data_IF_576791282072
#
_entry.id   IF_576791282072
#
_cell.length_a   1.000
_cell.length_b   1.000
_cell.length_c   1.000
_cell.angle_alpha   90.00
_cell.angle_beta   90.00
_cell.angle_gamma   90.00
#
_symmetry.space_group_name_H-M   'P 1'
#
loop_
_entity.id
_entity.type
_entity.pdbx_description
1 polymer ?
#
# COMPACT_ATOMS: atom_id res chain seq x y z
N UNK A 1 -5.37 -58.55 -14.36
CA UNK A 1 -5.55 -59.23 -13.45
C UNK A 1 -4.94 -58.47 -12.11
N UNK A 2 -5.63 -58.12 -10.82
CA UNK A 2 -5.85 -57.90 -9.80
C UNK A 2 -5.68 -56.44 -9.23
N UNK A 3 -6.25 -55.46 -8.20
CA UNK A 3 -7.04 -55.53 -7.50
C UNK A 3 -7.29 -54.58 -7.07
N UNK A 4 -8.63 -53.61 -7.00
CA UNK A 4 -9.34 -52.40 -6.22
C UNK A 4 -9.57 -53.07 -4.53
N UNK A 5 -8.73 -51.69 -4.51
CA UNK A 5 -9.20 -52.28 -3.05
C UNK A 5 -9.84 -50.64 -2.45
N UNK A 6 -11.39 -50.68 -2.44
CA UNK A 6 -12.07 -49.75 -1.57
C UNK A 6 -11.66 -49.77 -0.25
N UNK A 7 -11.24 -48.74 0.44
CA UNK A 7 -11.65 -48.99 2.04
C UNK A 7 -12.64 -47.04 2.06
N UNK A 8 -14.06 -47.36 2.49
CA UNK A 8 -14.86 -46.69 2.73
C UNK A 8 -14.55 -46.70 4.85
N UNK A 9 -14.62 -45.71 5.05
CA UNK A 9 -14.72 -45.65 6.51
C UNK A 9 -15.72 -44.06 6.79
N UNK A 10 -17.21 -45.31 7.02
CA UNK A 10 -18.52 -44.80 7.53
C UNK A 10 -17.98 -44.64 8.77
N UNK A 11 -18.07 -43.31 9.32
CA UNK A 11 -18.29 -42.83 10.48
C UNK A 11 -19.96 -42.21 10.57
N UNK A 12 -21.17 -43.00 11.04
CA UNK A 12 -21.87 -42.37 12.12
C UNK A 12 -21.92 -41.67 13.10
N UNK A 13 -22.96 -40.34 13.17
CA UNK A 13 -23.51 -40.10 14.21
C UNK A 13 -23.25 -39.78 15.34
N UNK A 14 -22.88 -38.48 15.64
CA UNK A 14 -23.42 -38.13 17.20
C UNK A 14 -24.04 -36.81 17.03
N UNK A 15 -24.99 -36.58 17.07
CA UNK A 15 -25.98 -35.35 17.23
C UNK A 15 -26.42 -35.17 18.81
N UNK A 16 -25.63 -34.47 19.54
CA UNK A 16 -26.10 -34.16 20.84
C UNK A 16 -26.73 -32.81 21.07
N UNK A 17 -27.91 -33.04 21.73
CA UNK A 17 -27.99 -31.41 21.63
C UNK A 17 -27.85 -31.10 23.59
N UNK A 18 -27.31 -29.79 23.44
CA UNK A 18 -27.32 -29.80 25.15
C UNK A 18 -28.27 -28.28 24.74
N UNK A 19 -29.44 -28.26 24.81
CA UNK A 19 -30.55 -27.67 25.12
C UNK A 19 -30.55 -27.59 26.88
N UNK A 20 -30.62 -26.31 27.55
CA UNK A 20 -31.14 -25.98 28.75
C UNK A 20 -30.29 -26.08 29.94
N UNK A 21 -29.97 -24.88 30.46
CA UNK A 21 -29.83 -24.69 32.04
C UNK A 21 -29.91 -23.35 31.85
N UNK A 22 -31.40 -23.06 31.77
CA UNK A 22 -31.53 -22.18 32.65
C UNK A 22 -32.10 -22.59 33.98
N UNK A 23 -32.14 -21.68 34.89
CA UNK A 23 -32.96 -21.12 36.08
C UNK A 23 -32.07 -20.06 37.21
N UNK A 24 -32.57 -18.91 36.77
CA UNK A 24 -32.90 -18.31 38.31
C UNK A 24 -32.00 -17.94 39.54
N UNK A 25 -31.69 -16.94 39.48
CA UNK A 25 -31.08 -16.75 40.98
C UNK A 25 -31.18 -14.93 40.55
N UNK A 26 -33.30 -14.86 40.98
CA UNK A 26 -33.75 -13.64 41.08
C UNK A 26 -33.92 -12.97 42.76
N UNK A 27 -33.54 -12.07 42.98
CA UNK A 27 -33.72 -11.00 43.94
C UNK A 27 -32.88 -11.39 45.43
N UNK A 28 -32.16 -10.34 45.84
CA UNK A 28 -32.33 -9.07 46.86
C UNK A 28 -31.29 -8.31 46.77
N UNK A 29 -31.06 -7.14 46.20
CA UNK A 29 -30.70 -6.23 47.44
C UNK A 29 -30.66 -4.65 46.50
N UNK A 30 -31.46 -3.85 47.12
CA UNK A 30 -31.08 -3.07 47.58
C UNK A 30 -30.65 -1.50 47.19
N UNK A 31 -31.61 -0.80 46.57
CA UNK A 31 -31.67 0.92 46.19
C UNK A 31 -30.57 0.87 46.80
N UNK A 32 -29.43 1.75 46.34
CA UNK A 32 -28.73 2.96 46.40
C UNK A 32 -28.68 3.91 45.27
N UNK A 33 -29.34 4.97 45.31
CA UNK A 33 -29.21 5.63 44.30
C UNK A 33 -28.15 6.37 44.48
N UNK A 34 -26.96 6.36 43.80
CA UNK A 34 -25.75 7.53 43.59
C UNK A 34 -25.46 7.78 42.93
N UNK A 35 -26.23 9.09 42.15
CA UNK A 35 -25.63 9.43 40.76
C UNK A 35 -24.43 9.88 40.55
N UNK A 36 -24.07 9.10 40.27
CA UNK A 36 -22.53 9.04 39.80
C UNK A 36 -22.66 9.67 38.32
N UNK A 37 -22.29 10.98 38.08
CA UNK A 37 -22.36 11.51 36.66
C UNK A 37 -20.88 11.17 36.31
N UNK A 38 -21.22 10.08 35.02
CA UNK A 38 -19.99 9.66 34.46
C UNK A 38 -20.08 10.73 33.45
N UNK A 39 -18.69 11.47 33.75
CA UNK A 39 -18.63 12.97 32.76
C UNK A 39 -18.01 11.73 31.89
N UNK A 40 -18.48 11.86 30.75
CA UNK A 40 -17.68 11.15 29.35
C UNK A 40 -17.03 12.07 28.66
N UNK A 41 -15.71 11.79 29.62
CA UNK A 41 -14.76 12.65 28.85
C UNK A 41 -14.63 11.64 27.59
N UNK A 42 -15.26 12.44 26.31
CA UNK A 42 -14.73 11.37 25.03
C UNK A 42 -13.46 12.40 24.74
N UNK A 43 -12.56 11.38 25.69
CA UNK A 43 -11.13 11.51 24.88
C UNK A 43 -11.26 11.30 23.66
N UNK A 44 -11.80 11.51 22.45
CA UNK A 44 -11.02 11.51 21.19
C UNK A 44 -9.96 11.26 21.23
N UNK A 45 -8.60 10.66 21.71
CA UNK A 45 -8.12 10.26 21.28
C UNK A 45 -7.44 10.03 19.73
N UNK A 46 -8.23 11.18 18.55
CA UNK A 46 -7.64 10.46 17.81
C UNK A 46 -6.26 11.13 17.08
N UNK A 47 -5.82 10.26 17.72
CA UNK A 47 -4.04 9.81 17.37
C UNK A 47 -3.75 9.88 15.82
N UNK A 48 -4.96 10.18 15.15
CA UNK A 48 -4.19 9.76 13.50
C UNK A 48 -3.19 10.65 13.38
N UNK A 49 -1.71 10.21 13.54
CA UNK A 49 -0.54 11.08 12.70
C UNK A 49 -1.11 12.19 11.26
N UNK A 50 -0.89 13.40 11.84
CA UNK A 50 -1.20 13.86 10.54
C UNK A 50 -1.43 13.71 9.09
N UNK A 51 -2.66 13.11 8.54
CA UNK A 51 -3.11 11.94 7.28
C UNK A 51 -1.79 13.08 6.33
N UNK A 52 -0.92 12.40 5.62
CA UNK A 52 -0.32 12.95 4.78
C UNK A 52 -0.98 13.60 3.62
N UNK A 53 -1.86 14.73 3.58
CA UNK A 53 -2.76 14.93 2.56
C UNK A 53 -2.02 15.40 1.33
N UNK A 54 -0.83 15.25 1.27
CA UNK A 54 -0.10 15.27 -0.31
C UNK A 54 -0.09 13.91 -0.95
N UNK A 55 -0.67 12.86 -0.36
CA UNK A 55 -0.56 11.65 -1.10
C UNK A 55 -1.71 11.82 -1.67
N UNK A 56 -2.76 11.68 -1.70
CA UNK A 56 -3.86 12.17 -2.38
C UNK A 56 -3.73 13.56 -3.68
N UNK A 57 -3.52 14.72 -2.83
CA UNK A 57 -3.86 15.66 -3.65
C UNK A 57 -2.37 15.74 -4.94
N UNK A 58 -1.12 15.51 -4.33
CA UNK A 58 -0.05 15.01 -5.87
C UNK A 58 -0.14 14.45 -7.31
N UNK A 59 -0.84 13.03 -6.82
CA UNK A 59 -1.16 12.42 -7.54
C UNK A 59 -2.21 12.96 -8.68
N UNK A 60 -3.22 13.67 -8.23
CA UNK A 60 -4.17 14.01 -8.71
C UNK A 60 -4.22 15.60 -9.47
N UNK A 61 -2.89 16.16 -9.09
CA UNK A 61 -2.59 17.19 -9.72
C UNK A 61 -1.36 16.56 -10.72
N UNK A 62 -0.78 15.65 -10.77
CA UNK A 62 -0.29 15.15 -11.87
C UNK A 62 -0.86 14.73 -12.34
N UNK A 63 -1.44 14.08 -12.21
CA UNK A 63 -2.84 13.52 -13.52
C UNK A 63 -3.54 14.79 -14.28
N UNK A 64 -4.12 15.68 -13.41
CA UNK A 64 -4.62 16.99 -14.12
C UNK A 64 -3.20 17.50 -15.22
N UNK A 65 -2.04 17.32 -15.02
CA UNK A 65 -0.75 18.15 -15.75
C UNK A 65 -0.47 19.16 -14.75
N UNK A 66 -1.37 20.08 -13.13
CA UNK A 66 -0.34 20.70 -12.68
C UNK A 66 0.81 20.51 -11.96
N UNK A 67 1.49 20.10 -13.04
CA UNK A 67 2.71 19.41 -12.21
C UNK A 67 3.82 20.80 -11.02
N UNK A 68 3.43 22.01 -11.44
CA UNK A 68 4.51 23.22 -10.65
C UNK A 68 3.44 22.71 -9.27
N UNK A 69 2.17 22.61 -9.74
CA UNK A 69 1.62 22.79 -8.49
C UNK A 69 1.63 21.53 -7.35
N UNK A 70 2.05 20.60 -8.03
CA UNK A 70 2.26 19.45 -7.12
C UNK A 70 3.22 19.55 -6.77
N UNK A 71 4.30 19.78 -7.34
CA UNK A 71 6.05 19.73 -6.95
C UNK A 71 6.10 21.22 -5.68
N UNK A 72 5.15 22.56 -5.58
CA UNK A 72 4.66 23.48 -4.70
C UNK A 72 4.44 22.60 -3.90
N UNK A 73 3.21 21.44 -3.57
CA UNK A 73 2.56 21.54 -2.81
C UNK A 73 3.58 20.33 -1.72
N UNK A 74 4.42 19.46 -2.54
CA UNK A 74 5.86 18.46 -2.09
C UNK A 74 6.49 19.06 -1.03
N UNK A 75 7.04 20.66 -1.77
CA UNK A 75 7.82 21.42 -1.29
C UNK A 75 7.46 21.89 0.40
N UNK A 76 6.42 22.27 0.22
CA UNK A 76 5.75 23.05 1.65
C UNK A 76 5.61 21.97 2.71
N UNK A 77 5.56 20.64 2.51
CA UNK A 77 5.44 19.81 3.35
C UNK A 77 6.55 18.52 2.84
N UNK A 78 7.95 19.13 2.97
CA UNK A 78 9.18 18.61 2.66
C UNK A 78 9.47 17.54 4.34
N UNK A 79 9.12 16.07 3.11
CA UNK A 79 9.69 14.97 4.04
C UNK A 79 10.72 14.12 3.27
N UNK A 80 11.85 14.63 3.66
CA UNK A 80 13.06 14.11 3.48
C UNK A 80 12.99 12.51 3.97
N UNK A 81 12.76 12.02 4.76
CA UNK A 81 12.44 10.75 5.52
C UNK A 81 11.70 9.73 4.91
N UNK A 82 10.97 10.50 4.28
CA UNK A 82 9.73 9.34 3.58
C UNK A 82 9.68 8.95 1.93
N UNK A 83 9.37 7.44 2.27
CA UNK A 83 9.93 7.23 0.41
C UNK A 83 8.65 7.38 -0.21
N UNK A 84 7.06 7.31 0.15
CA UNK A 84 6.30 7.93 -0.67
C UNK A 84 6.58 9.27 -1.31
N UNK A 85 7.06 10.35 -0.81
CA UNK A 85 7.57 11.35 -0.88
C UNK A 85 8.26 11.94 -1.69
N UNK A 86 9.56 11.35 -1.59
CA UNK A 86 10.50 11.42 -2.53
C UNK A 86 10.22 10.34 -4.15
N UNK A 87 8.67 9.16 -3.53
CA UNK A 87 8.80 8.95 -4.81
C UNK A 87 7.94 9.65 -5.92
N UNK A 88 6.78 10.80 -5.10
CA UNK A 88 6.09 11.52 -5.90
C UNK A 88 6.98 12.53 -6.51
N UNK A 89 8.11 13.23 -5.43
CA UNK A 89 8.89 13.78 -6.62
C UNK A 89 9.58 13.53 -7.76
N UNK A 90 10.11 12.55 -7.72
CA UNK A 90 10.76 12.19 -8.29
C UNK A 90 9.59 11.53 -10.16
N UNK A 91 8.64 11.45 -9.65
CA UNK A 91 7.23 11.06 -10.74
C UNK A 91 6.58 12.72 -10.73
N UNK A 92 6.41 13.50 -10.27
CA UNK A 92 7.00 15.15 -10.69
C UNK A 92 7.52 15.49 -11.64
N UNK A 93 8.99 15.85 -11.15
CA UNK A 93 10.24 16.07 -11.70
C UNK A 93 9.97 15.37 -13.50
N UNK A 94 9.65 14.00 -13.68
CA UNK A 94 9.51 13.05 -14.46
C UNK A 94 8.73 13.67 -15.36
N UNK A 95 7.75 13.88 -15.24
CA UNK A 95 5.82 14.56 -15.51
C UNK A 95 6.43 15.80 -16.02
N UNK A 96 6.97 16.75 -15.77
CA UNK A 96 7.56 18.33 -16.02
C UNK A 96 8.03 18.16 -17.37
N UNK A 97 7.41 19.81 -18.15
CA UNK A 97 8.14 19.81 -19.44
C UNK A 97 8.90 21.18 -19.34
N UNK A 98 10.21 20.84 -19.82
CA UNK A 98 11.30 19.45 -20.20
C UNK A 98 11.17 18.58 -18.85
N UNK A 99 11.32 17.48 -19.14
CA UNK A 99 11.56 16.57 -17.77
C UNK A 99 13.05 16.93 -17.53
N UNK A 100 12.66 16.69 -16.17
CA UNK A 100 14.24 16.76 -15.41
C UNK A 100 14.35 15.26 -14.60
N UNK A 101 14.68 14.72 -15.53
CA UNK A 101 15.60 13.59 -15.42
C UNK A 101 16.49 13.14 -14.25
N UNK A 102 17.27 14.21 -14.00
CA UNK A 102 18.31 14.12 -12.69
C UNK A 102 18.09 14.30 -11.61
N UNK A 103 16.81 15.37 -10.94
CA UNK A 103 15.98 15.22 -10.15
C UNK A 103 15.14 13.99 -9.95
N UNK A 104 14.61 13.80 -11.00
CA UNK A 104 13.77 12.34 -10.76
C UNK A 104 14.50 11.36 -10.48
N UNK A 105 15.31 11.11 -10.67
CA UNK A 105 16.44 9.91 -10.65
C UNK A 105 17.21 9.86 -9.16
N UNK A 106 17.44 11.41 -9.13
CA UNK A 106 17.20 11.13 -7.33
C UNK A 106 16.25 11.15 -6.37
N UNK A 107 15.23 11.40 -6.60
CA UNK A 107 14.69 11.35 -5.50
C UNK A 107 13.94 9.64 -5.97
N UNK A 108 13.54 8.95 -7.06
CA UNK A 108 13.56 7.78 -6.88
C UNK A 108 14.68 6.62 -6.13
N UNK A 109 16.08 7.30 -6.18
CA UNK A 109 16.70 6.46 -5.12
C UNK A 109 17.29 6.99 -4.14
N UNK A 110 17.03 8.10 -3.44
CA UNK A 110 16.44 8.52 -2.01
C UNK A 110 15.24 7.45 -1.86
N UNK A 111 14.17 7.39 -2.16
CA UNK A 111 13.31 6.53 -1.98
C UNK A 111 13.41 5.41 -2.09
N UNK A 112 14.28 4.35 -2.39
CA UNK A 112 14.28 2.99 -2.52
C UNK A 112 15.80 2.99 -1.59
N UNK A 113 16.14 4.02 -1.50
CA UNK A 113 17.31 4.35 0.19
C UNK A 113 16.62 3.78 1.29
N UNK A 114 15.37 4.81 1.77
CA UNK A 114 13.98 4.51 2.86
C UNK A 114 13.92 3.24 2.50
N UNK A 115 13.09 2.95 1.45
CA UNK A 115 12.38 1.92 1.26
C UNK A 115 13.05 0.66 0.31
N UNK A 116 14.01 -0.37 0.01
CA UNK A 116 14.16 -0.91 -1.18
C UNK A 116 13.14 -1.74 -1.85
N UNK A 117 12.12 -2.38 -1.65
CA UNK A 117 10.97 -2.58 -1.67
C UNK A 117 10.09 -1.94 -2.50
N UNK A 118 9.93 -0.23 -2.54
CA UNK A 118 8.87 0.69 -2.41
C UNK A 118 8.65 0.72 -4.03
N UNK A 119 7.04 -0.32 -4.45
CA UNK A 119 6.50 -0.79 -5.44
C UNK A 119 6.58 0.94 -6.65
N UNK A 120 6.07 1.62 -5.88
CA UNK A 120 5.94 2.81 -7.42
C UNK A 120 6.98 2.99 -7.38
N UNK A 121 8.12 3.40 -6.50
CA UNK A 121 9.25 3.89 -7.02
C UNK A 121 10.41 2.60 -7.86
N UNK A 122 10.27 1.29 -7.25
CA UNK A 122 10.67 0.83 -8.23
C UNK A 122 10.14 0.84 -9.59
N UNK A 123 9.12 0.63 -10.14
CA UNK A 123 7.88 0.90 -11.27
C UNK A 123 8.67 2.31 -12.53
N UNK A 124 8.54 3.55 -11.37
CA UNK A 124 8.62 4.40 -12.53
C UNK A 124 9.71 4.92 -12.41
N UNK A 125 10.81 4.24 -11.35
CA UNK A 125 12.25 4.74 -12.13
C UNK A 125 12.67 3.36 -12.80
N UNK A 126 11.69 2.18 -13.24
CA UNK A 126 12.26 1.34 -14.31
C UNK A 126 11.85 2.12 -15.76
N UNK A 127 10.47 3.00 -15.47
CA UNK A 127 10.19 3.74 -16.54
C UNK A 127 11.32 4.97 -16.92
N UNK A 128 11.84 5.31 -16.08
CA UNK A 128 12.64 6.63 -16.65
C UNK A 128 13.61 5.83 -16.93
N UNK A 129 14.21 4.65 -16.78
CA UNK A 129 15.37 3.97 -17.34
C UNK A 129 15.39 3.78 -18.86
N UNK A 130 13.87 2.91 -19.01
CA UNK A 130 13.29 3.32 -20.51
C UNK A 130 13.37 4.92 -21.17
N UNK A 131 13.09 6.03 -20.57
CA UNK A 131 13.27 7.00 -21.44
C UNK A 131 14.41 7.39 -21.21
N UNK A 132 15.49 6.88 -20.68
CA UNK A 132 17.12 7.45 -20.20
C UNK A 132 17.51 6.17 -21.56
N UNK A 133 16.90 5.59 -22.41
CA UNK A 133 17.49 4.24 -23.28
C UNK A 133 18.08 2.84 -22.72
N UNK A 134 17.82 2.81 -21.38
CA UNK A 134 18.47 1.86 -20.35
C UNK A 134 17.53 0.93 -20.16
N UNK A 135 17.51 0.21 -21.14
CA UNK A 135 16.39 -1.62 -21.08
C UNK A 135 16.77 -2.40 -19.91
N UNK A 136 18.03 -2.73 -19.67
CA UNK A 136 19.10 -3.22 -18.73
C UNK A 136 18.52 -3.00 -17.63
N UNK A 137 18.93 -1.65 -16.98
CA UNK A 137 18.15 -1.15 -16.01
C UNK A 137 16.61 -1.38 -15.63
N UNK A 138 15.50 -0.83 -16.29
CA UNK A 138 14.35 -1.53 -16.65
C UNK A 138 13.96 -2.63 -16.27
N UNK A 139 14.42 -3.78 -16.77
CA UNK A 139 14.66 -4.95 -16.10
C UNK A 139 15.08 -5.51 -15.08
N UNK A 140 16.34 -5.04 -14.00
CA UNK A 140 16.54 -5.13 -13.20
C UNK A 140 15.03 -4.56 -12.49
N UNK A 141 15.22 -2.97 -12.17
CA UNK A 141 14.21 -2.61 -11.64
C UNK A 141 12.46 -3.86 -11.48
N UNK A 142 12.52 -4.53 -12.76
CA UNK A 142 11.21 -5.14 -12.93
C UNK A 142 11.27 -6.37 -12.31
N UNK A 143 12.52 -6.94 -12.34
CA UNK A 143 13.00 -8.00 -11.71
C UNK A 143 13.09 -7.97 -10.20
N UNK A 144 13.60 -6.86 -9.38
CA UNK A 144 13.26 -5.92 -8.01
C UNK A 144 11.72 -6.04 -7.11
N UNK A 145 10.94 -5.40 -8.78
CA UNK A 145 9.19 -5.36 -8.46
C UNK A 145 8.85 -6.93 -8.26
N UNK A 146 9.14 -7.80 -9.04
CA UNK A 146 8.66 -9.55 -9.07
C UNK A 146 9.07 -9.77 -7.20
N UNK A 147 10.28 -9.81 -6.97
CA UNK A 147 10.33 -10.05 -5.53
C UNK A 147 9.41 -9.31 -4.43
N UNK A 148 8.87 -7.94 -4.81
CA UNK A 148 8.44 -7.30 -3.75
C UNK A 148 6.82 -7.79 -3.82
N UNK A 149 6.60 -8.35 -5.25
CA UNK A 149 5.35 -8.51 -5.31
C UNK A 149 5.17 -9.71 -5.53
N UNK A 150 5.24 -10.99 -4.32
CA UNK A 150 5.07 -12.54 -4.36
C UNK A 150 3.79 -13.02 -5.53
N UNK A 151 2.63 -11.84 -5.31
CA UNK A 151 1.37 -12.75 -6.29
C UNK A 151 0.69 -11.90 -7.31
N UNK A 152 2.06 -10.99 -7.24
CA UNK A 152 1.64 -10.39 -8.79
C UNK A 152 1.46 -8.88 -8.24
N UNK A 153 1.89 -7.39 -8.89
CA UNK A 153 1.07 -6.18 -8.32
C UNK A 153 0.75 -5.38 -9.96
N UNK A 154 -0.16 -4.54 -9.39
CA UNK A 154 -0.04 -3.87 -10.90
C UNK A 154 1.64 -3.06 -11.60
N UNK A 155 2.30 -2.45 -10.65
CA UNK A 155 3.29 -1.62 -10.24
C UNK A 155 4.13 -2.71 -11.53
N UNK A 156 4.58 -3.88 -11.25
CA UNK A 156 4.87 -5.05 -12.26
C UNK A 156 4.58 -5.00 -13.35
N UNK A 157 3.22 -5.25 -13.65
CA UNK A 157 2.52 -5.39 -15.10
C UNK A 157 2.34 -4.09 -15.73
N UNK A 158 2.77 -3.09 -15.10
CA UNK A 158 2.95 -1.42 -16.13
C UNK A 158 3.82 -1.25 -16.67
N UNK A 159 5.05 -1.54 -15.63
CA UNK A 159 6.72 -1.67 -15.87
C UNK A 159 6.84 -2.92 -17.21
N UNK A 160 6.49 -4.13 -16.90
CA UNK A 160 6.46 -5.13 -18.03
C UNK A 160 5.96 -4.51 -19.44
N UNK A 161 4.77 -3.94 -19.33
CA UNK A 161 4.11 -3.56 -20.69
C UNK A 161 4.61 -2.55 -21.00
N UNK A 162 5.72 -1.85 -20.30
CA UNK A 162 6.53 -0.77 -20.95
C UNK A 162 7.79 -1.04 -21.37
N UNK A 163 7.79 -2.39 -20.39
CA UNK A 163 9.28 -3.31 -21.20
C UNK A 163 8.93 -3.51 -22.79
N UNK A 164 8.01 -4.65 -22.78
CA UNK A 164 7.84 -4.97 -23.75
C UNK A 164 7.23 -3.86 -25.33
N UNK A 165 7.32 -3.01 -24.73
CA UNK A 165 6.59 -1.85 -25.80
C UNK A 165 7.92 -0.90 -26.09
N UNK A 166 9.05 -0.86 -25.28
CA UNK A 166 10.28 -0.29 -25.79
C UNK A 166 11.07 -0.60 -27.09
N UNK A 167 11.19 0.59 -28.08
CA UNK A 167 12.01 0.32 -29.03
C UNK A 167 13.26 1.65 -28.99
N UNK A 168 14.32 0.93 -28.36
CA UNK A 168 15.55 1.82 -28.60
C UNK A 168 15.82 2.84 -29.82
N UNK A 169 16.09 3.92 -29.40
CA UNK A 169 16.08 4.78 -30.10
C UNK A 169 18.02 4.70 -30.84
#
# INVERSE_FOLDING_TARGET
>A
MEAMVMIGFKTKGLVEPIASVLIAILLAYGSLTGGVQAASDSRNTDSSAPEKSWLKQVPALIAQGEIKKALEKLAQDSQATDADWHNLMGFAYRKQTPPDFGRSEFHYLEALKIKPDHRGALEYYGELMLMKNDLAGAQEMAKRLKKACFFGCEELRDLQKAIDSFKPR
#
